data_IF_673968532005
#
_entry.id   IF_673968532005
#
_cell.length_a   1.000
_cell.length_b   1.000
_cell.length_c   1.000
_cell.angle_alpha   90.00
_cell.angle_beta   90.00
_cell.angle_gamma   90.00
#
_symmetry.space_group_name_H-M   'P 1'
#
loop_
_entity.id
_entity.type
_entity.pdbx_description
1 polymer ?
#
# COMPACT_ATOMS: atom_id res chain seq x y z
N UNK A 1 -26.85 -6.04 3.63
CA UNK A 1 -26.96 -4.42 3.67
C UNK A 1 -26.05 -4.16 4.22
N UNK A 2 -25.40 -2.34 4.04
CA UNK A 2 -24.25 -1.96 4.71
C UNK A 2 -22.77 -2.53 3.76
N UNK A 3 -21.99 -1.05 3.58
CA UNK A 3 -22.29 0.20 3.19
C UNK A 3 -21.80 0.54 1.71
N UNK A 4 -22.05 1.78 1.31
CA UNK A 4 -21.55 2.40 0.20
C UNK A 4 -20.15 3.15 0.49
N UNK A 5 -19.03 2.60 0.64
CA UNK A 5 -17.81 3.51 0.82
C UNK A 5 -17.44 4.78 -0.32
N UNK A 6 -18.17 5.71 0.06
CA UNK A 6 -17.69 6.68 -0.53
C UNK A 6 -16.14 6.86 -0.91
N UNK A 7 -14.98 6.45 -1.82
CA UNK A 7 -13.51 6.53 -2.20
C UNK A 7 -13.50 7.62 -2.43
N UNK A 8 -13.31 8.60 -1.35
CA UNK A 8 -12.85 10.22 -1.44
C UNK A 8 -11.65 9.97 -2.31
N UNK A 9 -10.68 9.31 -2.21
CA UNK A 9 -8.96 8.74 -3.28
C UNK A 9 -9.85 8.41 -4.39
N UNK A 10 -9.98 7.80 -5.02
CA UNK A 10 -10.83 7.61 -5.92
C UNK A 10 -11.31 8.31 -6.90
N UNK A 11 -11.90 9.16 -5.85
CA UNK A 11 -12.88 10.56 -6.84
C UNK A 11 -11.68 11.67 -7.04
N UNK A 12 -10.83 11.84 -6.78
CA UNK A 12 -9.82 13.04 -6.99
C UNK A 12 -8.43 12.06 -7.45
N UNK A 13 -7.80 12.85 -8.48
CA UNK A 13 -7.01 12.70 -9.59
C UNK A 13 -5.84 12.64 -8.73
N UNK A 14 -5.65 13.92 -8.00
CA UNK A 14 -4.64 14.69 -7.11
C UNK A 14 -3.78 13.76 -5.99
N UNK A 15 -5.19 13.14 -5.47
CA UNK A 15 -4.91 11.87 -4.52
C UNK A 15 -4.06 10.94 -5.05
N UNK A 16 -5.15 9.95 -5.88
CA UNK A 16 -3.87 9.22 -6.78
C UNK A 16 -2.57 9.15 -7.36
N UNK A 17 -2.81 10.39 -7.81
CA UNK A 17 -1.24 10.92 -8.36
C UNK A 17 -0.22 11.02 -6.73
N UNK A 18 -0.73 11.75 -5.83
CA UNK A 18 0.50 11.59 -4.95
C UNK A 18 0.45 10.69 -4.31
N UNK A 19 0.12 9.32 -4.36
CA UNK A 19 -0.05 8.19 -3.93
C UNK A 19 1.06 7.48 -4.97
N UNK A 20 0.91 7.27 -6.07
CA UNK A 20 1.29 6.96 -6.99
C UNK A 20 3.07 7.61 -6.69
N UNK A 21 3.10 8.75 -6.83
CA UNK A 21 4.55 9.70 -6.35
C UNK A 21 5.13 9.17 -5.31
N UNK A 22 4.33 8.89 -4.23
CA UNK A 22 4.96 8.37 -2.67
C UNK A 22 5.55 6.41 -2.75
N UNK A 23 5.03 6.00 -3.67
CA UNK A 23 5.49 4.45 -3.77
C UNK A 23 6.42 4.48 -4.68
N UNK A 24 7.63 5.51 -5.57
CA UNK A 24 8.53 5.19 -6.24
C UNK A 24 9.55 5.01 -4.88
N UNK A 25 10.25 3.77 -5.73
CA UNK A 25 11.50 2.98 -5.02
C UNK A 25 12.61 3.18 -5.58
N UNK A 26 13.81 3.19 -4.91
CA UNK A 26 14.77 3.40 -5.23
C UNK A 26 15.51 1.83 -5.63
N UNK A 27 14.92 1.09 -4.91
CA UNK A 27 15.26 -0.56 -5.01
C UNK A 27 14.41 -0.57 -6.25
N UNK A 28 14.58 -1.63 -7.22
CA UNK A 28 14.38 -1.76 -8.89
C UNK A 28 13.05 -3.39 -8.22
N UNK A 29 13.31 -4.18 -7.70
CA UNK A 29 12.43 -5.11 -7.01
C UNK A 29 11.48 -4.73 -6.29
N UNK A 30 11.28 -3.25 -5.34
CA UNK A 30 10.28 -3.09 -5.01
C UNK A 30 9.18 -2.43 -5.51
N UNK A 31 10.06 -1.50 -6.73
CA UNK A 31 9.13 -0.37 -7.68
C UNK A 31 8.69 -1.84 -8.63
N UNK A 32 9.44 -2.88 -8.59
CA UNK A 32 8.33 -3.81 -9.73
C UNK A 32 6.84 -3.86 -9.39
N UNK A 33 7.16 -4.94 -7.81
CA UNK A 33 5.95 -5.01 -6.53
C UNK A 33 5.02 -3.93 -6.49
N UNK A 34 5.22 -2.90 -6.48
CA UNK A 34 4.43 -1.46 -6.51
C UNK A 34 3.77 -1.05 -7.15
N UNK A 35 4.36 -1.06 -8.27
CA UNK A 35 3.68 -1.22 -9.61
C UNK A 35 2.40 -2.24 -10.28
N UNK A 36 3.19 -3.71 -9.99
CA UNK A 36 2.31 -4.45 -9.99
C UNK A 36 1.18 -4.38 -9.50
N UNK A 37 1.46 -3.88 -8.38
CA UNK A 37 0.52 -4.17 -7.01
C UNK A 37 -0.94 -3.01 -7.23
N UNK A 38 -0.35 -1.94 -7.40
CA UNK A 38 -1.52 -0.65 -8.44
C UNK A 38 -1.86 -1.31 -9.47
N UNK A 39 -1.32 -2.02 -10.77
CA UNK A 39 -1.77 -2.13 -11.55
C UNK A 39 -2.98 -2.78 -11.61
N UNK A 40 -3.02 -3.89 -10.43
CA UNK A 40 -3.60 -4.93 -10.54
C UNK A 40 -5.55 -4.50 -9.29
N UNK A 41 -4.78 -3.57 -8.20
CA UNK A 41 -5.86 -3.30 -7.12
C UNK A 41 -5.77 -1.49 -6.68
N UNK A 42 -5.27 -0.58 -7.64
CA UNK A 42 -5.65 0.63 -7.36
C UNK A 42 -7.08 1.44 -7.66
N UNK A 43 -7.99 0.38 -8.07
CA UNK A 43 -9.53 1.18 -8.32
C UNK A 43 -9.94 0.43 -7.20
N UNK A 44 -9.60 -0.19 -6.56
CA UNK A 44 -10.36 -1.07 -5.51
C UNK A 44 -10.28 -0.69 -3.84
N UNK A 45 -9.31 0.14 -3.83
CA UNK A 45 -8.35 0.61 -2.61
C UNK A 45 -9.55 1.38 -2.04
N UNK A 46 -10.07 1.35 -0.52
CA UNK A 46 -10.26 2.23 0.44
C UNK A 46 -9.51 3.36 0.67
N UNK A 47 -10.74 4.41 1.25
CA UNK A 47 -9.48 5.65 2.03
C UNK A 47 -8.67 4.46 3.27
N UNK A 48 -8.92 3.58 3.75
CA UNK A 48 -8.31 3.49 5.02
C UNK A 48 -6.91 2.60 4.22
N UNK A 49 -6.82 1.72 2.85
CA UNK A 49 -5.94 1.06 2.39
C UNK A 49 -4.85 2.24 2.07
N UNK A 50 -5.40 3.41 1.56
CA UNK A 50 -4.42 4.39 1.38
C UNK A 50 -3.53 5.04 2.45
N UNK A 51 -4.15 5.08 3.77
CA UNK A 51 -4.10 5.99 4.56
C UNK A 51 -2.67 4.84 5.00
N UNK A 52 -3.19 3.63 5.16
CA UNK A 52 -1.84 2.61 5.65
C UNK A 52 -1.04 2.54 4.39
N UNK A 53 -1.16 2.24 2.93
CA UNK A 53 0.00 2.11 2.07
C UNK A 53 0.56 4.06 1.99
N UNK A 54 0.15 4.84 2.52
CA UNK A 54 1.04 6.24 3.11
C UNK A 54 2.02 5.63 4.07
N UNK A 55 1.39 5.40 4.93
CA UNK A 55 2.29 5.11 6.40
C UNK A 55 3.44 3.86 5.74
N UNK A 56 3.01 2.84 5.61
CA UNK A 56 4.14 1.72 5.20
C UNK A 56 5.12 1.91 3.83
N UNK A 57 4.73 3.03 3.16
CA UNK A 57 5.53 4.14 2.23
C UNK A 57 6.80 4.93 2.47
N UNK A 58 6.21 4.97 4.11
CA UNK A 58 7.59 5.76 4.97
C UNK A 58 8.68 4.98 5.00
N UNK A 59 8.45 4.08 5.17
CA UNK A 59 9.53 2.92 5.38
C UNK A 59 10.77 3.16 4.18
N UNK A 60 12.37 2.76 4.63
CA UNK A 60 13.07 2.27 3.97
C UNK A 60 13.17 1.82 2.61
N UNK A 61 13.22 1.29 1.79
CA UNK A 61 13.56 0.43 0.85
C UNK A 61 13.58 -1.13 1.43
N UNK A 62 14.78 -0.93 2.36
CA UNK A 62 15.23 -2.43 2.69
C UNK A 62 14.40 -2.62 3.93
N UNK A 63 13.53 -2.06 4.46
CA UNK A 63 12.59 -2.26 5.02
C UNK A 63 11.04 -2.54 4.61
N UNK A 64 10.75 -2.30 3.99
CA UNK A 64 9.73 -3.05 2.97
C UNK A 64 10.24 -3.69 2.52
N UNK A 65 11.11 -4.34 1.84
CA UNK A 65 11.50 -5.51 1.59
C UNK A 65 12.14 -6.61 2.16
N UNK A 66 11.91 -6.16 3.08
CA UNK A 66 12.02 -7.33 4.06
C UNK A 66 10.99 -7.74 5.20
N UNK A 67 9.65 -6.85 4.93
CA UNK A 67 8.78 -7.12 5.13
C UNK A 67 7.70 -7.74 3.54
N UNK A 68 7.95 -7.19 2.45
CA UNK A 68 7.92 -8.34 1.72
C UNK A 68 8.00 -9.62 1.11
N UNK A 69 9.39 -9.98 1.83
CA UNK A 69 9.70 -11.01 1.92
C UNK A 69 9.49 -11.73 3.37
N UNK A 70 8.90 -11.45 3.92
CA UNK A 70 8.35 -12.04 5.52
C UNK A 70 9.61 -12.47 5.98
N UNK A 71 10.72 -11.76 5.85
CA UNK A 71 11.62 -11.93 6.87
C UNK A 71 11.61 -11.09 8.57
N UNK A 72 11.13 -10.18 8.22
CA UNK A 72 10.20 -9.33 9.18
C UNK A 72 8.64 -9.37 8.99
N UNK A 73 7.88 -9.49 10.00
CA UNK A 73 6.32 -9.01 10.18
C UNK A 73 6.28 -7.34 11.00
N UNK A 74 4.79 -7.54 10.83
CA UNK A 74 4.54 -5.78 11.65
C UNK A 74 4.59 -6.08 13.05
N UNK A 75 4.90 -4.66 13.33
CA UNK A 75 4.96 -4.80 14.79
C UNK A 75 4.42 -3.99 15.61
N UNK A 76 3.97 -4.26 16.69
CA UNK A 76 3.76 -2.57 17.47
C UNK A 76 2.66 -1.45 16.51
N UNK A 77 2.78 -0.47 16.55
CA UNK A 77 1.86 0.75 16.36
C UNK A 77 0.95 0.21 14.53
N UNK A 78 2.30 -0.56 14.08
CA UNK A 78 1.96 -1.08 12.25
C UNK A 78 1.01 -2.14 12.27
N UNK A 79 0.88 -2.78 13.51
CA UNK A 79 0.39 -4.35 13.40
C UNK A 79 -1.23 -3.80 13.52
N UNK A 80 -1.99 -3.43 12.64
CA UNK A 80 -3.18 -3.26 12.16
C UNK A 80 -3.93 -3.98 11.37
N UNK A 81 -4.92 -3.79 11.51
CA UNK A 81 -5.63 -5.07 10.02
C UNK A 81 -5.60 -4.53 8.87
N UNK A 82 -6.11 -2.96 8.71
CA UNK A 82 -5.97 -2.51 7.48
C UNK A 82 -4.46 -2.37 6.57
N UNK A 83 -3.12 -2.37 7.77
CA UNK A 83 -1.75 -2.43 7.22
C UNK A 83 -2.04 -3.56 6.97
N UNK A 84 -2.23 -5.27 7.62
CA UNK A 84 -1.91 -6.27 7.52
C UNK A 84 -2.56 -7.16 5.85
N UNK A 85 -3.60 -6.32 5.93
CA UNK A 85 -4.30 -6.25 4.54
C UNK A 85 -3.97 -5.53 3.29
N UNK A 86 -3.32 -4.68 3.06
CA UNK A 86 -1.90 -3.52 1.99
C UNK A 86 -1.15 -4.68 2.01
N UNK A 87 -0.72 -4.90 3.25
CA UNK A 87 0.85 -5.77 3.59
C UNK A 87 0.84 -7.05 2.43
N UNK A 88 -0.18 -8.07 2.79
CA UNK A 88 -0.88 -9.28 2.19
C UNK A 88 -1.47 -8.75 0.67
N UNK A 89 -2.07 -7.91 0.34
CA UNK A 89 -2.31 -7.40 -0.88
C UNK A 89 -0.65 -7.66 -1.79
N UNK A 90 0.33 -6.23 -1.23
CA UNK A 90 1.32 -6.21 -1.69
C UNK A 90 1.95 -7.95 -1.60
N UNK A 91 2.39 -8.61 -0.90
CA UNK A 91 2.75 -9.87 -1.35
C UNK A 91 2.04 -11.03 -2.23
N UNK A 92 1.12 -10.42 -3.02
CA UNK A 92 0.08 -11.52 -3.61
C UNK A 92 0.55 -11.14 -5.51
N UNK A 93 1.34 -10.16 -6.21
CA UNK A 93 1.58 -9.59 -6.91
C UNK A 93 2.95 -10.47 -7.60
#
# INVERSE_FOLDING_TARGET
MSQSTTFSHQADPHKRARLRWRARRGLLENDIIVERFFNRYEESLSDEDVASLGELFELSDNDLMDLLLVRKELDGELDTPPMQRVLSLLRSV
#
